data_IF_713327701489
#
_entry.id   IF_713327701489
#
_cell.length_a   1.000
_cell.length_b   1.000
_cell.length_c   1.000
_cell.angle_alpha   90.00
_cell.angle_beta   90.00
_cell.angle_gamma   90.00
#
_symmetry.space_group_name_H-M   'P 1'
#
loop_
_entity.id
_entity.type
_entity.pdbx_description
1 polymer ?
#
# COMPACT_ATOMS: atom_id res chain seq x y z
N UNK A 1 -8.26 -36.14 18.50
CA UNK A 1 -9.31 -35.84 17.70
C UNK A 1 -10.29 -35.90 16.90
N UNK A 2 -9.86 -35.79 15.64
CA UNK A 2 -11.01 -36.97 14.60
C UNK A 2 -11.67 -38.13 15.55
N UNK A 3 -10.74 -38.58 16.04
CA UNK A 3 -11.25 -40.20 16.79
C UNK A 3 -11.95 -40.04 17.62
N UNK A 4 -11.64 -38.85 18.85
CA UNK A 4 -12.27 -38.84 20.00
C UNK A 4 -13.49 -37.86 20.03
N UNK A 5 -13.71 -36.74 18.82
CA UNK A 5 -15.28 -36.30 18.48
C UNK A 5 -15.47 -37.13 17.13
N UNK A 6 -15.27 -38.12 17.22
CA UNK A 6 -15.75 -39.09 16.11
C UNK A 6 -16.64 -38.69 14.56
N UNK A 7 -15.69 -37.25 14.46
CA UNK A 7 -16.01 -36.47 13.31
C UNK A 7 -14.60 -36.45 12.12
N UNK A 8 -14.54 -36.56 11.15
CA UNK A 8 -13.69 -36.24 10.40
C UNK A 8 -13.48 -34.93 10.35
N UNK A 9 -12.43 -34.23 10.17
CA UNK A 9 -12.06 -32.62 10.02
C UNK A 9 -11.05 -32.75 8.90
N UNK A 10 -10.91 -33.74 8.15
CA UNK A 10 -9.17 -33.58 7.50
C UNK A 10 -10.04 -34.30 5.94
N UNK A 11 -9.59 -33.94 4.97
CA UNK A 11 -9.70 -35.01 3.62
C UNK A 11 -8.60 -35.17 3.21
N UNK A 12 -8.30 -36.45 2.70
CA UNK A 12 -6.32 -36.66 2.49
C UNK A 12 -6.91 -37.09 1.25
N UNK A 13 -6.05 -36.75 0.43
CA UNK A 13 -5.45 -37.17 -0.95
C UNK A 13 -3.94 -37.12 -1.73
N UNK A 14 -4.02 -37.42 -2.62
CA UNK A 14 -2.27 -37.86 -2.73
C UNK A 14 -1.81 -36.86 -3.36
N UNK A 15 -2.31 -35.49 -3.13
CA UNK A 15 -1.21 -34.43 -3.00
C UNK A 15 -1.50 -33.57 -1.98
N UNK A 16 -2.16 -33.54 -1.05
CA UNK A 16 -2.04 -33.07 0.02
C UNK A 16 -3.18 -33.38 1.27
N UNK A 17 -3.68 -32.49 2.24
CA UNK A 17 -4.70 -32.20 3.18
C UNK A 17 -5.52 -31.38 2.88
N UNK A 18 -6.75 -31.38 3.27
CA UNK A 18 -7.46 -30.02 3.26
C UNK A 18 -8.76 -30.03 4.48
N UNK A 19 -9.30 -29.02 4.69
CA UNK A 19 -10.05 -29.39 6.41
C UNK A 19 -11.76 -29.75 5.12
N UNK A 20 -12.36 -30.62 6.30
CA UNK A 20 -13.84 -30.96 6.21
C UNK A 20 -14.66 -29.57 6.71
N UNK A 21 -16.35 -29.74 6.41
CA UNK A 21 -16.51 -28.15 6.94
C UNK A 21 -16.70 -28.54 8.72
N UNK A 22 -16.50 -29.54 8.72
CA UNK A 22 -16.25 -29.85 10.19
C UNK A 22 -14.83 -29.32 10.79
N UNK A 23 -14.30 -29.53 9.90
CA UNK A 23 -12.30 -28.86 9.94
C UNK A 23 -12.43 -27.65 9.91
N UNK A 24 -13.14 -26.92 9.31
CA UNK A 24 -13.33 -25.45 9.19
C UNK A 24 -13.60 -24.60 10.70
N UNK A 25 -14.86 -25.67 10.53
CA UNK A 25 -16.03 -24.89 11.71
C UNK A 25 -14.99 -25.26 13.05
N UNK A 26 -14.38 -25.59 13.35
CA UNK A 26 -13.52 -26.23 14.61
C UNK A 26 -12.07 -25.46 14.51
N UNK A 27 -11.26 -25.36 13.33
CA UNK A 27 -10.68 -24.19 13.08
C UNK A 27 -10.55 -23.03 13.21
N UNK A 28 -11.99 -22.36 12.78
CA UNK A 28 -11.97 -21.21 12.99
C UNK A 28 -12.79 -21.08 14.55
N UNK A 29 -13.19 -21.87 15.15
CA UNK A 29 -13.61 -21.61 16.54
C UNK A 29 -12.36 -21.99 17.69
N UNK A 30 -11.63 -22.42 17.69
CA UNK A 30 -10.48 -22.82 17.96
C UNK A 30 -9.45 -21.37 17.63
N UNK A 31 -9.41 -21.25 16.60
CA UNK A 31 -8.86 -19.93 16.61
C UNK A 31 -8.94 -18.82 17.37
N UNK A 32 -10.46 -18.91 17.36
CA UNK A 32 -11.16 -17.45 17.82
C UNK A 32 -10.48 -17.90 19.41
N UNK A 33 -11.36 -18.87 19.99
CA UNK A 33 -10.67 -18.38 21.51
C UNK A 33 -9.23 -18.60 22.20
N UNK A 34 -8.38 -19.28 21.25
CA UNK A 34 -6.81 -18.69 21.58
C UNK A 34 -6.56 -17.59 20.94
N UNK A 35 -7.61 -17.05 20.17
CA UNK A 35 -7.31 -15.55 20.18
C UNK A 35 -7.85 -14.19 21.07
N UNK A 36 -8.70 -15.07 22.00
CA UNK A 36 -9.61 -14.34 23.02
C UNK A 36 -8.70 -14.86 24.16
N UNK A 37 -8.00 -15.47 24.34
CA UNK A 37 -7.30 -16.03 25.08
C UNK A 37 -5.67 -14.86 25.58
N UNK A 38 -5.24 -14.96 24.34
CA UNK A 38 -3.99 -14.20 23.56
C UNK A 38 -4.44 -12.63 23.99
N UNK A 39 -5.55 -12.36 23.60
CA UNK A 39 -6.19 -11.09 23.83
C UNK A 39 -6.47 -10.87 25.53
N UNK A 40 -7.05 -11.88 26.49
CA UNK A 40 -6.95 -11.67 27.51
C UNK A 40 -5.73 -11.28 28.39
N UNK A 41 -4.88 -12.06 28.14
CA UNK A 41 -3.48 -12.31 28.53
C UNK A 41 -2.64 -10.75 28.12
N UNK A 42 -3.08 -9.83 27.28
CA UNK A 42 -2.76 -8.95 26.35
C UNK A 42 -3.40 -7.56 27.53
N UNK A 43 -4.61 -8.31 27.74
CA UNK A 43 -5.27 -6.71 28.37
C UNK A 43 -5.27 -7.02 29.62
N UNK A 44 -4.95 -7.73 30.19
CA UNK A 44 -3.91 -7.93 31.90
C UNK A 44 -2.63 -7.13 31.54
N UNK A 45 -1.73 -7.68 30.85
CA UNK A 45 -0.75 -6.53 30.65
C UNK A 45 -0.42 -5.31 30.34
N UNK A 46 -1.22 -5.00 29.77
CA UNK A 46 -1.45 -3.36 28.83
C UNK A 46 -1.45 -2.01 29.81
N UNK A 47 -1.41 -2.34 30.92
CA UNK A 47 -1.92 -0.87 31.45
C UNK A 47 -0.42 -0.10 31.88
N UNK A 48 0.78 -0.90 31.93
CA UNK A 48 2.23 -0.41 31.95
C UNK A 48 3.24 -0.50 31.21
N UNK A 49 3.17 -1.86 30.26
CA UNK A 49 3.78 -2.32 29.12
C UNK A 49 4.16 -1.66 28.08
N UNK A 50 5.45 -1.65 27.69
CA UNK A 50 6.11 -1.38 26.05
C UNK A 50 5.12 -2.29 25.57
N UNK A 51 5.18 -1.92 24.15
CA UNK A 51 4.77 -2.89 23.06
C UNK A 51 6.02 -3.91 22.27
N UNK A 52 5.63 -5.19 22.45
CA UNK A 52 6.78 -5.99 22.21
C UNK A 52 5.76 -7.34 21.16
N UNK A 53 7.15 -7.78 20.19
CA UNK A 53 6.79 -8.70 19.37
C UNK A 53 6.48 -8.46 17.64
N UNK A 54 6.32 -9.14 17.51
CA UNK A 54 6.36 -9.09 15.60
C UNK A 54 4.91 -8.32 15.27
N UNK A 55 4.98 -7.17 14.27
CA UNK A 55 4.04 -6.93 13.38
C UNK A 55 4.40 -6.62 12.14
N UNK A 56 3.15 -7.12 11.34
CA UNK A 56 3.19 -7.83 9.90
C UNK A 56 2.53 -6.50 9.00
N UNK A 57 3.12 -5.65 8.00
CA UNK A 57 2.44 -4.93 7.57
C UNK A 57 2.31 -5.07 6.18
N UNK A 58 1.44 -5.10 5.74
CA UNK A 58 1.22 -4.99 3.73
C UNK A 58 0.55 -3.46 3.16
N UNK A 59 1.32 -3.22 2.26
CA UNK A 59 1.38 -2.24 1.50
C UNK A 59 1.80 -2.30 0.09
N UNK A 60 1.34 -1.52 -1.15
CA UNK A 60 1.69 -0.98 -2.07
C UNK A 60 4.24 -1.27 -2.15
N UNK A 61 4.19 -1.89 -3.34
CA UNK A 61 5.27 -1.74 -3.77
C UNK A 61 5.69 -0.27 -3.42
N UNK A 62 5.06 0.35 -3.93
CA UNK A 62 5.66 2.04 -4.34
C UNK A 62 5.77 3.04 -3.00
N UNK A 63 4.25 2.79 -2.06
CA UNK A 63 4.49 2.93 -0.93
C UNK A 63 5.33 2.57 -0.30
N UNK A 64 5.27 1.49 0.37
CA UNK A 64 6.33 0.80 0.98
C UNK A 64 7.68 0.98 0.56
N UNK A 65 8.23 1.37 -0.55
CA UNK A 65 9.99 1.12 -0.88
C UNK A 65 10.12 3.10 -0.39
N UNK A 66 9.00 3.66 -0.86
CA UNK A 66 9.62 5.11 -0.86
C UNK A 66 8.97 5.76 0.35
N UNK A 67 7.79 5.73 1.19
CA UNK A 67 7.76 6.62 1.98
C UNK A 67 7.72 5.93 3.20
N UNK A 68 7.21 4.50 3.64
CA UNK A 68 7.08 3.56 4.79
C UNK A 68 8.52 3.14 5.00
N UNK A 69 9.30 2.61 4.48
CA UNK A 69 10.61 2.02 4.43
C UNK A 69 11.40 3.13 5.45
N UNK A 70 11.62 4.26 4.45
CA UNK A 70 13.17 5.22 5.19
C UNK A 70 12.71 5.78 6.54
N UNK A 71 11.06 5.07 6.83
CA UNK A 71 10.45 5.94 8.29
C UNK A 71 10.94 4.99 9.03
N UNK A 72 10.69 4.01 8.76
CA UNK A 72 10.66 2.87 10.09
C UNK A 72 11.88 2.38 10.96
N UNK A 73 12.84 2.81 10.57
CA UNK A 73 14.13 3.32 11.52
C UNK A 73 14.08 4.21 12.94
N UNK A 74 13.16 5.47 12.14
CA UNK A 74 12.61 6.29 13.73
C UNK A 74 11.87 4.96 14.86
N UNK A 75 10.63 4.33 14.23
CA UNK A 75 10.09 3.88 14.89
C UNK A 75 10.57 2.98 15.55
N UNK A 76 11.65 1.71 14.71
CA UNK A 76 12.35 0.48 15.40
C UNK A 76 13.10 1.29 16.51
N UNK A 77 14.03 2.21 16.72
CA UNK A 77 14.48 3.21 17.83
C UNK A 77 13.43 3.58 18.69
N UNK A 78 12.36 3.94 18.86
CA UNK A 78 11.21 4.55 19.63
C UNK A 78 10.83 3.15 20.32
N UNK A 79 10.40 2.11 19.36
CA UNK A 79 10.20 0.61 20.00
C UNK A 79 11.13 -0.65 19.42
N UNK A 80 12.64 -0.46 20.32
CA UNK A 80 13.43 -1.72 19.61
C UNK A 80 12.90 -2.93 20.23
N UNK A 81 11.81 -3.44 21.20
CA UNK A 81 11.46 -4.61 21.08
C UNK A 81 10.24 -5.28 20.16
N UNK A 82 9.74 -4.04 19.24
CA UNK A 82 9.19 -4.66 18.21
C UNK A 82 9.96 -4.74 17.23
N UNK A 83 9.56 -6.17 16.19
CA UNK A 83 9.83 -6.64 15.24
C UNK A 83 8.74 -6.55 13.75
N UNK A 84 9.20 -5.27 13.08
CA UNK A 84 8.26 -5.01 12.28
C UNK A 84 9.00 -6.10 10.78
N UNK A 85 7.74 -6.26 10.36
CA UNK A 85 7.64 -6.86 8.71
C UNK A 85 6.87 -6.42 7.94
N UNK A 86 7.82 -5.90 6.40
CA UNK A 86 6.83 -5.28 5.54
C UNK A 86 6.84 -5.93 4.13
N UNK A 87 5.35 -6.41 4.28
CA UNK A 87 4.82 -7.51 2.66
C UNK A 87 4.20 -6.41 1.81
N UNK A 88 5.08 -6.31 0.42
CA UNK A 88 4.77 -5.22 -0.46
C UNK A 88 4.39 -5.52 -1.62
N UNK A 89 2.82 -5.57 -1.85
CA UNK A 89 2.71 -6.23 -3.13
C UNK A 89 1.41 -4.95 -3.69
N UNK A 90 1.25 -5.06 -4.54
CA UNK A 90 0.21 -4.37 -5.57
C UNK A 90 -0.79 -4.97 -5.58
N UNK A 91 -0.71 -6.12 -5.82
CA UNK A 91 -2.11 -7.16 -5.52
C UNK A 91 -2.73 -6.86 -3.96
N UNK A 92 -3.99 -7.28 -4.37
CA UNK A 92 -4.52 -6.81 -2.45
C UNK A 92 -4.63 -8.26 -2.16
N UNK A 93 -4.16 -8.09 -1.32
CA UNK A 93 -3.35 -9.24 -0.05
C UNK A 93 -4.63 -9.07 1.26
N UNK A 94 -5.54 -10.65 1.31
CA UNK A 94 -6.67 -10.50 1.96
C UNK A 94 -5.75 -11.23 3.42
N UNK A 95 -6.68 -10.25 4.12
CA UNK A 95 -6.14 -10.26 5.61
C UNK A 95 -6.78 -11.09 6.18
N UNK A 96 -8.04 -11.62 5.93
CA UNK A 96 -8.28 -12.95 6.15
C UNK A 96 -7.29 -14.24 6.31
N UNK A 97 -6.25 -13.87 5.80
CA UNK A 97 -5.61 -15.08 5.36
C UNK A 97 -4.32 -15.24 6.27
N UNK A 98 -4.45 -14.45 7.04
CA UNK A 98 -3.48 -13.83 8.54
C UNK A 98 -1.92 -13.97 8.01
N UNK A 99 -1.97 -13.24 6.58
CA UNK A 99 -0.62 -12.78 6.34
C UNK A 99 0.25 -11.40 6.48
N UNK A 100 -1.24 -10.90 7.22
CA UNK A 100 -0.36 -9.58 7.72
C UNK A 100 -1.24 -8.99 9.08
N UNK A 101 -1.35 -8.13 9.74
CA UNK A 101 -1.34 -7.65 10.92
C UNK A 101 -2.51 -6.37 10.13
N UNK A 102 -1.84 -5.20 10.00
CA UNK A 102 -2.16 -4.22 9.20
C UNK A 102 -2.22 -4.09 7.59
N UNK A 103 -3.13 -3.57 6.96
CA UNK A 103 -2.35 -2.68 5.54
C UNK A 103 -2.93 -1.24 5.69
N UNK A 104 -1.64 -1.26 4.42
CA UNK A 104 -1.80 0.43 4.08
C UNK A 104 -2.19 0.70 2.64
N UNK A 105 -3.23 0.87 2.33
CA UNK A 105 -4.00 0.86 1.25
C UNK A 105 -4.58 2.09 0.11
N UNK A 106 -4.45 2.16 -1.28
CA UNK A 106 -5.00 3.33 -1.73
C UNK A 106 -6.31 3.13 -2.28
N UNK A 107 -7.12 2.07 -1.32
CA UNK A 107 -8.70 1.43 -1.64
C UNK A 107 -9.19 1.56 -0.74
N UNK A 108 -10.50 1.89 -0.71
CA UNK A 108 -11.48 1.64 0.79
C UNK A 108 -11.84 -0.31 0.64
N UNK A 109 -11.58 -0.58 1.95
CA UNK A 109 -11.29 -2.38 1.99
C UNK A 109 -12.96 -1.96 1.68
N UNK A 110 -13.99 -3.54 0.86
CA UNK A 110 -15.29 -4.13 1.02
C UNK A 110 -15.75 -4.69 1.50
N UNK A 111 -14.47 -5.34 2.23
CA UNK A 111 -14.78 -6.64 3.43
C UNK A 111 -15.30 -6.05 4.69
N UNK A 112 -16.83 -6.63 5.14
CA UNK A 112 -17.41 -6.33 6.60
C UNK A 112 -16.38 -6.21 7.63
N UNK A 113 -15.96 -7.47 8.02
CA UNK A 113 -15.09 -7.43 9.26
C UNK A 113 -13.65 -6.58 9.08
N UNK A 114 -13.41 -5.40 8.24
CA UNK A 114 -12.76 -4.80 8.44
C UNK A 114 -12.68 -3.61 9.14
N UNK A 115 -12.07 -2.83 9.45
CA UNK A 115 -12.01 -1.61 10.30
C UNK A 115 -10.85 -0.89 9.77
N UNK A 116 -11.18 0.45 9.15
CA UNK A 116 -10.67 1.15 8.37
C UNK A 116 -10.76 2.52 9.39
N UNK A 117 -9.57 3.31 9.03
CA UNK A 117 -9.05 4.93 8.90
C UNK A 117 -8.47 5.24 8.22
N UNK A 118 -8.88 6.40 7.50
CA UNK A 118 -8.19 7.30 6.38
C UNK A 118 -7.03 7.62 7.29
N UNK A 119 -6.14 7.77 6.55
CA UNK A 119 -4.84 7.83 6.53
C UNK A 119 -4.00 9.11 5.70
N UNK A 120 -3.53 9.43 5.12
CA UNK A 120 -2.96 10.29 4.19
C UNK A 120 -3.98 10.91 2.59
N UNK A 121 -4.04 11.63 1.93
CA UNK A 121 -4.09 11.93 0.28
C UNK A 121 -2.83 12.31 0.20
N UNK A 122 -2.71 11.21 -1.26
CA UNK A 122 -1.50 11.70 -1.53
C UNK A 122 -2.25 12.29 -3.12
N UNK A 123 -1.43 13.67 -3.59
CA UNK A 123 -1.60 13.69 -5.13
C UNK A 123 -0.92 13.38 -6.25
N UNK A 124 -0.91 13.54 -7.40
CA UNK A 124 -0.24 12.76 -8.10
C UNK A 124 0.13 14.06 -9.22
N UNK A 125 1.23 14.31 -9.80
CA UNK A 125 1.65 15.31 -10.04
C UNK A 125 2.32 14.83 -11.56
N UNK A 126 2.58 15.41 -12.48
CA UNK A 126 3.77 15.36 -13.93
C UNK A 126 4.92 15.66 -13.83
N UNK A 127 6.02 14.46 -13.71
CA UNK A 127 7.36 14.62 -13.61
C UNK A 127 7.59 14.38 -14.41
N UNK A 128 8.94 15.12 -15.32
CA UNK A 128 10.02 15.18 -15.95
C UNK A 128 11.66 15.37 -15.42
N UNK A 129 12.53 14.35 -15.72
CA UNK A 129 14.12 14.39 -15.38
C UNK A 129 14.35 15.58 -15.85
N UNK A 130 15.46 16.55 -15.12
CA UNK A 130 16.19 17.85 -15.47
C UNK A 130 16.55 17.36 -16.70
N UNK A 131 17.41 16.46 -17.03
CA UNK A 131 17.97 16.17 -18.31
C UNK A 131 17.07 15.58 -19.72
N UNK A 132 15.93 15.31 -19.01
CA UNK A 132 14.64 14.82 -20.46
C UNK A 132 13.98 16.09 -20.83
N UNK A 133 13.76 17.35 -19.91
CA UNK A 133 13.42 19.01 -19.75
C UNK A 133 14.89 19.88 -20.64
N UNK A 134 16.00 19.33 -20.41
CA UNK A 134 16.78 20.02 -21.17
C UNK A 134 17.10 19.68 -22.69
N UNK A 135 16.81 18.48 -22.65
CA UNK A 135 17.09 17.97 -24.09
C UNK A 135 15.56 18.05 -25.02
N UNK A 136 14.65 17.88 -24.14
CA UNK A 136 13.34 18.39 -25.02
C UNK A 136 12.21 19.46 -24.54
N UNK A 137 13.21 20.59 -23.63
CA UNK A 137 12.00 21.54 -23.32
C UNK A 137 10.96 21.28 -22.36
N UNK A 138 10.94 22.09 -21.56
CA UNK A 138 9.78 22.20 -20.17
C UNK A 138 8.50 22.66 -21.16
N UNK A 139 7.57 21.74 -21.11
CA UNK A 139 5.88 22.01 -21.12
C UNK A 139 5.66 23.33 -20.52
N UNK A 140 5.06 23.79 -21.00
CA UNK A 140 4.06 25.09 -20.39
C UNK A 140 2.73 25.29 -20.66
N UNK A 141 2.32 24.60 -21.69
CA UNK A 141 0.60 23.67 -21.28
C UNK A 141 0.32 22.45 -21.59
N UNK A 142 -1.20 22.40 -21.17
CA UNK A 142 -1.09 20.62 -21.17
C UNK A 142 -1.11 20.57 -22.74
N UNK A 143 -1.71 21.15 -23.48
CA UNK A 143 -1.03 20.89 -25.65
C UNK A 143 0.20 20.33 -25.88
N UNK A 144 1.25 21.19 -25.35
CA UNK A 144 3.13 20.40 -25.16
C UNK A 144 3.24 19.13 -25.07
N UNK A 145 2.40 18.56 -24.09
CA UNK A 145 2.43 17.17 -24.06
C UNK A 145 2.67 16.36 -25.02
N UNK A 146 1.77 16.74 -26.21
CA UNK A 146 1.33 16.03 -27.49
C UNK A 146 2.65 16.20 -27.92
N UNK A 147 3.59 17.13 -27.82
CA UNK A 147 5.30 16.76 -28.15
C UNK A 147 6.13 15.65 -27.43
N UNK A 148 5.65 15.37 -26.24
CA UNK A 148 6.67 14.19 -24.96
C UNK A 148 6.46 13.06 -25.42
N UNK A 149 7.67 12.15 -24.52
CA UNK A 149 7.32 10.76 -24.75
C UNK A 149 6.79 10.46 -23.58
N UNK A 150 5.82 9.95 -23.54
CA UNK A 150 4.87 9.16 -22.02
C UNK A 150 5.01 8.29 -21.67
N UNK A 151 4.94 8.02 -20.30
CA UNK A 151 5.16 7.04 -19.98
C UNK A 151 3.70 6.84 -18.96
N UNK A 152 3.32 5.48 -18.82
CA UNK A 152 1.76 5.51 -18.43
C UNK A 152 2.16 3.56 -17.89
N UNK A 153 1.37 3.58 -16.46
CA UNK A 153 0.85 2.38 -16.15
C UNK A 153 0.58 1.05 -17.18
N UNK A 154 -0.19 1.36 -18.15
CA UNK A 154 -0.76 0.59 -18.89
C UNK A 154 -2.10 -0.38 -18.56
N UNK A 155 -2.40 -1.38 -19.54
CA UNK A 155 -3.61 -2.02 -19.11
C UNK A 155 -2.80 -3.79 -18.76
N UNK A 156 -3.81 -4.19 -17.91
CA UNK A 156 -3.52 -5.76 -17.79
C UNK A 156 -4.14 -6.06 -16.53
N UNK A 157 -4.13 -5.33 -15.45
CA UNK A 157 -4.69 -5.16 -13.88
C UNK A 157 -5.56 -4.05 -13.24
N UNK A 158 -6.56 -3.99 -13.18
CA UNK A 158 -7.29 -3.20 -11.97
C UNK A 158 -6.01 -2.54 -11.52
N UNK A 159 -5.84 -1.18 -12.02
CA UNK A 159 -4.42 -0.18 -11.35
C UNK A 159 -5.24 0.06 -9.86
N UNK A 160 -4.78 -0.23 -8.98
CA UNK A 160 -4.53 0.53 -7.05
C UNK A 160 -5.49 1.36 -7.35
N UNK A 161 -5.53 2.08 -8.12
CA UNK A 161 -5.94 3.97 -8.47
C UNK A 161 -6.50 4.03 -9.62
N UNK A 162 -7.83 4.32 -9.54
CA UNK A 162 -8.80 4.95 -10.65
C UNK A 162 -7.95 6.36 -11.46
N UNK A 163 -8.33 5.89 -12.84
CA UNK A 163 -7.43 7.41 -13.41
C UNK A 163 -5.47 7.49 -13.70
N UNK A 164 -5.17 6.48 -13.19
CA UNK A 164 -3.49 6.46 -12.62
C UNK A 164 -2.94 7.24 -14.33
N UNK A 165 -3.66 6.86 -15.63
CA UNK A 165 -2.59 7.39 -16.90
C UNK A 165 -3.47 8.64 -17.19
N UNK A 166 -4.03 9.20 -16.17
CA UNK A 166 -4.86 10.89 -16.70
C UNK A 166 -3.87 11.77 -17.61
N UNK A 167 -2.50 11.65 -17.32
CA UNK A 167 -1.62 12.20 -18.42
C UNK A 167 -1.97 12.35 -19.91
N UNK A 168 -2.39 10.80 -20.04
CA UNK A 168 -2.85 10.79 -21.47
C UNK A 168 -4.39 11.47 -22.08
N UNK A 169 -4.98 11.79 -21.16
CA UNK A 169 -6.49 12.21 -21.37
C UNK A 169 -6.44 13.70 -21.39
N UNK A 170 -5.53 14.32 -20.07
CA UNK A 170 -5.50 15.83 -19.92
C UNK A 170 -5.46 16.17 -21.20
N UNK A 171 -6.11 17.68 -21.00
CA UNK A 171 -6.64 18.49 -22.65
C UNK A 171 -7.11 17.93 -23.69
N UNK A 172 -7.34 16.78 -23.49
CA UNK A 172 -7.75 16.05 -25.32
C UNK A 172 -9.41 15.82 -24.81
N UNK A 173 -10.05 16.09 -25.78
CA UNK A 173 -11.74 15.85 -26.03
C UNK A 173 -12.00 14.65 -26.07
N UNK A 174 -11.63 13.56 -26.90
CA UNK A 174 -11.88 12.38 -27.54
C UNK A 174 -10.69 11.35 -27.79
N UNK A 175 -9.27 11.94 -28.08
CA UNK A 175 -8.60 10.65 -28.22
C UNK A 175 -7.15 11.24 -27.19
N UNK A 176 -6.86 10.27 -26.11
CA UNK A 176 -6.14 9.78 -25.63
C UNK A 176 -4.69 9.95 -26.58
N UNK A 177 -3.61 10.28 -25.92
CA UNK A 177 -2.05 10.39 -26.13
C UNK A 177 -1.89 9.23 -26.27
N UNK A 178 -1.03 8.77 -27.34
CA UNK A 178 -0.14 7.37 -27.01
C UNK A 178 1.21 7.48 -26.41
N UNK A 179 1.33 6.59 -25.55
CA UNK A 179 2.64 6.19 -24.51
C UNK A 179 3.62 6.00 -25.23
N UNK A 180 4.71 6.36 -24.90
CA UNK A 180 6.17 5.71 -25.56
C UNK A 180 6.04 4.50 -25.35
N UNK A 181 5.72 3.83 -23.51
CA UNK A 181 5.92 2.18 -23.19
C UNK A 181 5.33 2.78 -21.69
N UNK A 182 4.68 1.39 -21.45
CA UNK A 182 4.20 0.89 -20.18
C UNK A 182 5.05 0.18 -19.25
N UNK A 183 4.75 0.68 -18.10
CA UNK A 183 5.12 -0.41 -16.82
C UNK A 183 4.07 -0.12 -15.84
N UNK A 184 3.83 -1.80 -15.47
CA UNK A 184 2.86 -2.47 -14.39
C UNK A 184 3.50 -1.49 -12.90
N UNK A 185 4.17 -0.84 -13.04
CA UNK A 185 4.82 -0.67 -11.42
C UNK A 185 5.25 0.65 -11.32
N UNK A 186 4.47 1.47 -10.41
CA UNK A 186 4.63 2.90 -10.12
C UNK A 186 6.04 3.79 -9.71
N UNK A 187 6.64 2.38 -9.12
CA UNK A 187 7.86 2.58 -9.06
C UNK A 187 9.54 2.28 -10.13
N UNK A 188 8.84 1.39 -10.96
CA UNK A 188 9.09 1.31 -12.31
C UNK A 188 9.09 2.32 -12.95
N UNK A 189 8.09 3.32 -13.34
CA UNK A 189 7.57 4.44 -14.00
C UNK A 189 8.26 5.53 -13.52
N UNK A 190 8.77 5.97 -11.63
CA UNK A 190 9.61 6.47 -11.43
C UNK A 190 11.24 6.08 -11.98
N UNK A 191 11.44 5.19 -11.34
CA UNK A 191 12.71 5.05 -12.28
C UNK A 191 13.26 5.45 -13.47
N UNK A 192 11.84 4.82 -14.57
CA UNK A 192 11.75 5.51 -16.00
C UNK A 192 12.17 7.05 -16.23
N UNK A 193 11.27 7.70 -15.25
CA UNK A 193 10.98 9.37 -15.44
C UNK A 193 12.93 9.91 -14.86
N UNK A 194 13.22 9.33 -13.92
CA UNK A 194 14.38 9.43 -13.76
C UNK A 194 15.60 9.36 -14.60
N UNK A 195 16.03 8.16 -14.95
CA UNK A 195 16.54 7.89 -16.13
C UNK A 195 16.24 8.94 -17.89
N UNK A 196 15.36 9.43 -17.62
CA UNK A 196 14.79 10.72 -18.73
C UNK A 196 13.73 9.68 -19.77
N UNK A 197 13.62 8.67 -19.78
CA UNK A 197 13.04 7.98 -20.79
C UNK A 197 11.03 8.67 -21.34
N UNK A 198 11.00 9.88 -20.60
CA UNK A 198 10.11 10.57 -20.69
C UNK A 198 9.43 11.35 -19.89
N UNK A 199 8.01 12.00 -19.93
CA UNK A 199 6.85 12.60 -18.74
C UNK A 199 6.03 11.47 -18.04
N UNK A 200 6.24 11.49 -16.86
CA UNK A 200 4.74 10.41 -16.36
C UNK A 200 3.97 11.17 -14.98
N UNK A 201 2.60 10.33 -14.75
CA UNK A 201 2.35 11.05 -13.92
C UNK A 201 2.73 10.15 -12.52
N UNK A 202 3.18 10.94 -11.52
CA UNK A 202 3.61 9.99 -10.10
C UNK A 202 3.14 10.73 -9.07
N UNK A 203 2.91 9.79 -7.85
CA UNK A 203 2.51 10.29 -6.77
C UNK A 203 3.80 11.03 -5.78
N UNK A 204 3.04 11.99 -5.29
CA UNK A 204 4.20 13.22 -4.77
C UNK A 204 5.46 12.23 -3.88
N UNK A 205 4.81 11.00 -3.09
CA UNK A 205 5.68 10.11 -2.50
C UNK A 205 6.31 9.70 -2.76
N UNK A 206 6.49 9.55 -4.14
CA UNK A 206 7.58 8.84 -5.24
C UNK A 206 8.47 9.69 -5.20
N UNK A 207 8.79 11.09 -5.36
CA UNK A 207 9.67 12.00 -5.90
C UNK A 207 10.10 12.96 -4.61
N UNK A 208 9.49 13.21 -3.68
CA UNK A 208 10.07 13.62 -2.23
C UNK A 208 11.79 13.97 -2.31
N UNK A 209 12.29 12.56 -2.46
CA UNK A 209 13.51 12.69 -2.14
C UNK A 209 14.85 12.34 -3.46
N UNK A 210 13.84 12.90 -4.34
CA UNK A 210 14.41 12.98 -5.66
C UNK A 210 14.78 14.56 -6.66
N UNK A 211 15.77 14.66 -6.14
CA UNK A 211 15.96 16.20 -6.46
C UNK A 211 16.80 16.27 -7.69
N UNK A 212 16.44 15.40 -8.90
CA UNK A 212 16.56 15.50 -10.48
C UNK A 212 15.30 15.53 -11.24
N UNK A 213 14.27 15.16 -10.04
CA UNK A 213 12.43 14.95 -10.68
C UNK A 213 12.33 16.67 -10.92
N UNK A 214 11.73 17.17 -11.46
CA UNK A 214 10.82 18.15 -11.71
C UNK A 214 9.45 18.21 -12.29
N UNK A 215 8.31 18.93 -11.54
CA UNK A 215 7.31 18.85 -11.43
C UNK A 215 6.68 19.67 -12.31
N UNK A 216 6.34 19.29 -13.72
CA UNK A 216 5.62 20.06 -14.82
C UNK A 216 4.32 21.00 -15.15
N UNK A 217 3.74 21.59 -15.67
CA UNK A 217 2.43 22.71 -15.33
C UNK A 217 2.01 22.35 -13.89
N UNK A 218 2.74 22.69 -12.76
CA UNK A 218 2.41 23.19 -11.56
C UNK A 218 1.28 23.43 -11.28
N UNK A 219 0.28 24.44 -12.06
CA UNK A 219 -0.84 24.64 -11.91
C UNK A 219 -1.96 24.11 -12.57
N UNK A 220 -1.14 22.86 -12.88
CA UNK A 220 -2.00 21.66 -13.41
C UNK A 220 -2.83 20.64 -12.32
N UNK A 221 -3.99 20.67 -11.80
CA UNK A 221 -4.35 19.89 -10.59
C UNK A 221 -4.46 18.11 -11.17
N UNK A 222 -3.25 16.95 -10.53
CA UNK A 222 -3.48 15.90 -11.11
C UNK A 222 -5.01 15.39 -9.83
N UNK A 223 -4.80 13.75 -9.68
CA UNK A 223 -5.96 13.18 -9.11
C UNK A 223 -4.97 13.25 -8.13
N UNK A 224 -6.11 12.79 -6.64
CA UNK A 224 -5.54 13.00 -5.38
C UNK A 224 -6.62 11.28 -5.00
N UNK A 225 -5.80 10.59 -4.22
CA UNK A 225 -5.91 9.37 -3.79
C UNK A 225 -5.87 9.36 -2.31
N UNK A 226 -7.26 8.97 -1.50
CA UNK A 226 -6.88 8.02 -0.31
C UNK A 226 -6.52 7.19 -0.04
N UNK A 227 -5.37 7.19 1.10
CA UNK A 227 -4.98 6.08 1.77
C UNK A 227 -6.12 5.62 2.64
N UNK A 228 -5.55 4.42 2.99
CA UNK A 228 -6.46 3.75 4.53
C UNK A 228 -5.78 3.01 5.17
N UNK A 229 -5.43 3.26 6.44
CA UNK A 229 -4.87 2.45 7.11
C UNK A 229 -6.49 1.56 7.86
N UNK A 230 -5.72 -0.06 7.35
CA UNK A 230 -6.85 -1.21 7.81
C UNK A 230 -6.52 -1.97 8.41
N UNK A 231 -7.29 -3.03 9.12
CA UNK A 231 -7.14 -4.26 9.72
C UNK A 231 -8.11 -4.82 10.45
N UNK A 232 -8.10 -5.85 10.76
CA UNK A 232 -9.53 -6.97 11.53
C UNK A 232 -10.03 -6.56 12.81
N UNK A 233 -10.95 -6.70 13.57
CA UNK A 233 -11.21 -6.65 14.87
C UNK A 233 -10.09 -7.47 15.92
N UNK A 234 -10.00 -8.14 15.60
CA UNK A 234 -9.21 -9.03 16.32
C UNK A 234 -8.21 -8.06 16.80
N UNK A 235 -7.19 -7.15 16.10
CA UNK A 235 -6.25 -6.40 16.20
C UNK A 235 -6.77 -5.17 16.76
N UNK A 236 -8.10 -4.56 17.55
CA UNK A 236 -8.66 -3.61 17.58
C UNK A 236 -8.01 -3.08 19.11
N UNK A 237 -7.61 -3.74 19.84
CA UNK A 237 -7.27 -3.16 21.02
C UNK A 237 -5.78 -3.47 21.10
N UNK A 238 -5.16 -4.04 19.86
CA UNK A 238 -3.65 -3.75 19.86
C UNK A 238 -2.63 -3.31 20.37
N UNK A 239 -1.93 -2.63 21.36
CA UNK A 239 -1.03 -1.88 21.12
C UNK A 239 0.01 -2.06 20.49
N UNK A 240 0.51 -2.90 19.98
CA UNK A 240 1.52 -3.00 18.52
C UNK A 240 0.95 -2.26 17.42
N UNK A 241 -0.24 -2.47 17.33
CA UNK A 241 -1.12 -1.29 16.31
C UNK A 241 -1.17 -0.10 16.23
N UNK A 242 -1.77 0.10 17.78
CA UNK A 242 -1.69 1.45 18.59
C UNK A 242 -0.38 2.16 18.27
N UNK A 243 0.67 1.89 18.78
CA UNK A 243 1.53 2.73 18.52
C UNK A 243 1.91 2.97 16.56
N UNK A 244 1.80 1.91 16.23
CA UNK A 244 2.63 1.92 14.84
C UNK A 244 1.64 3.06 13.93
N UNK A 245 0.26 2.80 13.96
CA UNK A 245 -0.91 3.93 13.61
C UNK A 245 -0.42 5.48 14.00
N UNK A 246 -0.22 5.48 15.47
CA UNK A 246 -0.31 6.72 15.82
C UNK A 246 1.25 7.35 15.31
N UNK A 247 2.18 6.20 14.85
CA UNK A 247 3.56 6.64 14.57
C UNK A 247 3.33 6.94 13.17
N UNK A 248 2.91 6.55 12.25
CA UNK A 248 2.42 6.37 10.76
C UNK A 248 1.95 7.83 10.46
N UNK A 249 0.41 8.30 11.52
CA UNK A 249 -0.60 9.62 11.67
C UNK A 249 0.75 10.59 11.75
N UNK A 250 1.64 10.60 12.59
CA UNK A 250 2.67 11.68 12.98
C UNK A 250 3.23 11.94 11.73
N UNK A 251 3.67 11.07 11.05
CA UNK A 251 5.45 11.24 10.04
C UNK A 251 4.26 11.82 8.80
N UNK A 252 2.97 11.30 9.18
CA UNK A 252 1.83 11.73 7.33
C UNK A 252 1.11 13.54 8.03
N UNK A 253 1.65 14.08 9.13
CA UNK A 253 1.16 15.62 9.34
C UNK A 253 1.77 16.00 8.75
N UNK A 254 3.26 15.85 8.39
CA UNK A 254 4.30 16.79 7.85
C UNK A 254 4.31 16.53 6.66
N UNK A 255 3.32 15.50 5.79
CA UNK A 255 3.14 15.75 4.85
C UNK A 255 3.11 17.14 3.89
N UNK A 256 3.99 17.43 3.09
CA UNK A 256 3.37 18.62 1.99
C UNK A 256 4.31 18.18 0.77
N UNK A 257 3.53 18.52 -0.17
CA UNK A 257 3.91 18.51 -2.12
C UNK A 257 3.90 19.82 -2.49
#
# INVERSE_FOLDING_TARGET
LEIDLKTPLFIRHQKGVRLTEHGEYLFNTVSKINFSISDFEKKLIDKKTKPVGKLTISTTVGFGSTWLTPRINKFTDQYPDMDISLLMSDEEIDLSTRLADIAVRVKKPTQANFIFKKFVNFHNHIYGSSDYLQSFGIPRNVNDLDKHSLICFGSGLPSPISNIDWILKVGKKSLKRRPKFRVNSIYGISLAVEKGAGLASLPDYMVAEKSNLVRILPNLEGPSYQTYFVYTEAFKNDRRLEVFRDFLFNEAKDWHY
#
